data_IF_319704784759
#
_entry.id   IF_319704784759
#
_cell.length_a   1.000
_cell.length_b   1.000
_cell.length_c   1.000
_cell.angle_alpha   90.00
_cell.angle_beta   90.00
_cell.angle_gamma   90.00
#
_symmetry.space_group_name_H-M   'P 1'
#
loop_
_entity.id
_entity.type
_entity.pdbx_description
1 polymer ?
#
# COMPACT_ATOMS: atom_id res chain seq x y z
N UNK A 1 -3.88 -22.35 17.41
CA UNK A 1 -3.68 -23.35 16.15
C UNK A 1 -2.13 -23.18 15.85
N UNK A 2 -1.42 -24.15 15.75
CA UNK A 2 -0.10 -23.92 14.97
C UNK A 2 -0.41 -23.42 13.72
N UNK A 3 0.63 -22.80 13.44
CA UNK A 3 0.75 -21.87 11.84
C UNK A 3 0.01 -20.68 11.76
N UNK A 4 -0.45 -19.67 12.18
CA UNK A 4 -1.29 -18.60 12.43
C UNK A 4 -0.47 -17.76 12.32
N UNK A 5 0.80 -17.43 11.57
CA UNK A 5 1.69 -16.31 11.98
C UNK A 5 2.03 -15.16 10.98
N UNK A 6 1.72 -15.30 9.77
CA UNK A 6 1.38 -14.30 8.69
C UNK A 6 0.29 -13.09 9.30
N UNK A 7 1.51 -11.82 9.14
CA UNK A 7 0.81 -10.42 9.32
C UNK A 7 0.51 -10.04 7.45
N UNK A 8 -0.42 -9.98 7.16
CA UNK A 8 -0.91 -9.27 5.60
C UNK A 8 -1.11 -7.96 5.96
N UNK A 9 -0.14 -6.91 5.56
CA UNK A 9 -0.44 -5.79 5.02
C UNK A 9 -1.16 -5.28 4.00
N UNK A 10 -1.17 -5.99 2.83
CA UNK A 10 -1.98 -5.73 1.66
C UNK A 10 -3.53 -6.55 1.75
N UNK A 11 -4.39 -5.93 2.46
CA UNK A 11 -5.47 -7.08 1.86
C UNK A 11 -6.49 -5.64 1.89
N UNK A 12 -7.75 -5.87 1.18
CA UNK A 12 -9.05 -4.55 0.74
C UNK A 12 -10.23 -4.99 1.46
N UNK A 13 -10.87 -3.94 1.39
CA UNK A 13 -12.37 -4.36 2.44
C UNK A 13 -13.27 -3.60 1.64
N UNK A 14 -14.66 -3.65 1.58
CA UNK A 14 -15.49 -2.50 1.28
C UNK A 14 -16.75 -2.44 2.05
N UNK A 15 -17.01 -1.41 2.17
CA UNK A 15 -18.42 -1.01 3.39
C UNK A 15 -19.72 -0.94 1.95
N UNK A 16 -20.79 -1.31 2.75
CA UNK A 16 -21.60 -0.97 2.00
C UNK A 16 -22.14 0.13 1.44
N UNK A 17 -21.78 1.61 2.34
CA UNK A 17 -21.39 2.41 2.21
C UNK A 17 -20.72 2.96 0.84
N UNK A 18 -19.21 2.31 1.26
CA UNK A 18 -18.33 2.68 -0.61
C UNK A 18 -18.97 2.13 -1.48
N UNK A 19 -19.56 1.07 -1.44
CA UNK A 19 -20.54 0.09 -2.79
C UNK A 19 -21.32 1.11 -3.14
N UNK A 20 -22.17 1.76 -2.41
CA UNK A 20 -23.34 2.26 -2.87
C UNK A 20 -22.79 3.70 -3.48
N UNK A 21 -21.92 4.26 -3.27
CA UNK A 21 -21.11 5.31 -3.87
C UNK A 21 -20.33 5.21 -5.24
N UNK A 22 -19.90 3.91 -5.46
CA UNK A 22 -19.42 3.49 -6.82
C UNK A 22 -20.51 3.40 -7.62
N UNK A 23 -21.90 2.52 -6.66
CA UNK A 23 -22.85 2.37 -8.29
C UNK A 23 -23.53 3.76 -8.40
N UNK A 24 -23.54 4.20 -7.59
CA UNK A 24 -23.97 6.19 -7.58
C UNK A 24 -23.07 6.54 -9.02
N UNK A 25 -21.85 6.59 -8.93
CA UNK A 25 -20.76 6.85 -9.63
C UNK A 25 -21.03 6.05 -11.53
N UNK A 26 -21.85 5.14 -11.44
CA UNK A 26 -21.90 4.45 -12.23
C UNK A 26 -20.63 3.18 -12.46
N UNK A 27 -19.71 2.88 -11.33
CA UNK A 27 -18.36 2.20 -11.51
C UNK A 27 -18.87 0.50 -10.71
N UNK A 28 -18.82 0.07 -11.87
CA UNK A 28 -19.22 -1.82 -11.30
C UNK A 28 -18.26 -2.14 -11.67
N UNK A 29 -16.76 -1.96 -12.11
CA UNK A 29 -15.69 -2.14 -12.05
C UNK A 29 -14.41 -0.94 -12.11
N UNK A 30 -13.47 -1.80 -11.48
CA UNK A 30 -12.50 -0.39 -11.36
C UNK A 30 -11.14 -0.99 -12.29
N UNK A 31 -10.26 -0.31 -12.72
CA UNK A 31 -9.40 -0.34 -13.98
C UNK A 31 -9.61 -1.58 -14.88
N UNK A 32 -10.64 -2.08 -14.77
CA UNK A 32 -10.90 -3.15 -15.93
C UNK A 32 -11.07 -4.00 -14.92
N UNK A 33 -11.07 -4.34 -13.83
CA UNK A 33 -11.41 -5.66 -12.63
C UNK A 33 -12.71 -5.51 -12.46
N UNK A 34 -13.93 -6.42 -12.66
CA UNK A 34 -14.41 -6.49 -11.37
C UNK A 34 -14.50 -6.18 -9.57
N UNK A 35 -15.22 -5.27 -9.03
CA UNK A 35 -15.31 -5.24 -8.21
C UNK A 35 -15.73 -6.34 -7.05
N UNK A 36 -14.65 -7.02 -6.38
CA UNK A 36 -15.02 -8.24 -5.46
C UNK A 36 -15.84 -7.83 -4.49
N UNK A 37 -16.73 -8.98 -4.17
CA UNK A 37 -18.05 -8.99 -2.88
C UNK A 37 -16.74 -9.17 -1.84
N UNK A 38 -17.27 -8.33 -0.84
CA UNK A 38 -16.11 -8.87 0.09
C UNK A 38 -17.18 -8.76 2.08
N UNK A 39 -16.31 -9.91 2.94
CA UNK A 39 -17.18 -9.54 4.16
C UNK A 39 -16.22 -10.16 4.90
N UNK A 40 -16.28 -9.45 6.40
CA UNK A 40 -15.48 -9.80 7.34
C UNK A 40 -15.62 -11.37 8.05
N UNK A 41 -16.84 -11.90 7.97
CA UNK A 41 -16.56 -13.38 8.08
C UNK A 41 -16.29 -14.34 6.81
N UNK A 42 -16.28 -14.17 5.67
CA UNK A 42 -15.66 -14.92 4.84
C UNK A 42 -14.22 -14.43 4.59
N UNK A 43 -13.51 -13.33 5.22
CA UNK A 43 -12.12 -12.93 5.36
C UNK A 43 -11.78 -13.61 6.46
N UNK A 44 -12.41 -13.82 7.42
CA UNK A 44 -11.90 -14.49 8.98
C UNK A 44 -11.77 -16.09 8.50
N UNK A 45 -12.70 -16.68 7.93
CA UNK A 45 -12.47 -18.02 7.18
C UNK A 45 -11.13 -18.46 6.61
N UNK A 46 -11.20 -17.07 5.13
CA UNK A 46 -9.97 -17.87 4.30
C UNK A 46 -8.32 -17.20 5.15
N UNK A 47 -8.54 -16.79 6.18
CA UNK A 47 -7.58 -16.09 6.36
C UNK A 47 -7.21 -17.48 8.07
N UNK A 48 -8.25 -17.86 8.43
CA UNK A 48 -7.71 -19.40 9.21
C UNK A 48 -7.43 -20.74 8.22
N UNK A 49 -7.74 -20.69 6.98
CA UNK A 49 -7.58 -21.30 6.08
C UNK A 49 -6.08 -21.11 5.80
N UNK A 50 -5.64 -19.82 5.45
CA UNK A 50 -4.56 -19.93 5.01
C UNK A 50 -3.44 -19.45 6.20
N UNK A 51 -3.47 -19.60 7.71
CA UNK A 51 -3.04 -19.37 8.85
C UNK A 51 -2.23 -17.60 8.24
N UNK A 52 -3.05 -16.60 7.82
CA UNK A 52 -3.00 -15.79 8.36
C UNK A 52 -3.72 -15.37 9.77
N UNK A 53 -2.60 -14.71 10.48
CA UNK A 53 -3.03 -13.86 11.74
C UNK A 53 -3.76 -12.81 11.78
N UNK A 54 -3.39 -11.56 11.20
CA UNK A 54 -3.78 -10.38 10.80
C UNK A 54 -3.94 -10.03 9.79
N UNK A 55 -5.25 -9.26 8.96
CA UNK A 55 -5.17 -8.60 8.14
C UNK A 55 -5.22 -6.94 7.96
N UNK A 56 -4.48 -5.80 7.43
CA UNK A 56 -4.65 -4.68 7.41
C UNK A 56 -5.15 -4.29 6.42
N UNK A 57 -6.36 -3.69 6.49
CA UNK A 57 -7.29 -3.30 5.37
C UNK A 57 -7.14 -2.17 5.19
N UNK A 58 -7.24 -1.83 3.39
CA UNK A 58 -7.33 -0.87 3.05
C UNK A 58 -8.35 -0.73 2.05
N UNK A 59 -8.91 0.60 1.64
CA UNK A 59 -10.02 0.83 0.22
C UNK A 59 -8.36 0.26 -0.94
N UNK A 60 -9.36 0.43 -2.11
CA UNK A 60 -8.21 -0.20 -3.05
C UNK A 60 -8.51 1.15 -4.07
N UNK A 61 -8.15 0.42 -5.65
CA UNK A 61 -8.78 1.82 -6.53
C UNK A 61 -9.89 1.54 -6.73
N UNK A 62 -10.62 2.65 -7.04
CA UNK A 62 -10.55 3.81 -7.33
C UNK A 62 -9.61 4.50 -6.51
N UNK A 63 -10.10 4.57 -5.17
CA UNK A 63 -9.96 5.29 -3.99
C UNK A 63 -11.03 6.14 -3.76
N UNK A 64 -11.15 7.35 -3.87
CA UNK A 64 -12.39 8.38 -3.51
C UNK A 64 -12.55 9.72 -4.47
N UNK A 65 -11.44 9.54 -5.76
CA UNK A 65 -11.25 10.55 -6.43
C UNK A 65 -12.83 10.80 -7.62
N UNK A 66 -13.95 9.50 -7.01
CA UNK A 66 -14.89 9.60 -8.31
C UNK A 66 -15.67 10.55 -7.61
N UNK A 67 -15.87 10.64 -6.17
CA UNK A 67 -17.02 11.63 -5.05
C UNK A 67 -16.96 12.82 -5.41
N UNK A 68 -17.91 13.94 -5.36
CA UNK A 68 -17.98 15.26 -5.25
C UNK A 68 -17.13 15.40 -3.66
N UNK A 69 -16.09 17.20 -4.01
CA UNK A 69 -15.40 17.16 -2.56
C UNK A 69 -16.08 16.71 -1.42
N UNK A 70 -17.71 17.56 -0.91
CA UNK A 70 -18.22 17.12 -0.17
C UNK A 70 -18.67 15.73 0.45
N UNK A 71 -19.36 14.93 -0.49
CA UNK A 71 -19.12 13.67 -0.76
C UNK A 71 -18.21 12.92 -0.24
N UNK A 72 -16.87 13.52 -0.76
CA UNK A 72 -15.54 12.18 -0.41
C UNK A 72 -15.47 12.44 1.26
N UNK A 73 -15.32 13.62 1.73
CA UNK A 73 -15.10 13.81 2.98
C UNK A 73 -15.46 12.92 4.01
N UNK A 74 -17.62 12.73 3.72
CA UNK A 74 -18.29 11.88 4.47
C UNK A 74 -17.96 10.63 4.28
N UNK A 75 -17.79 10.61 2.52
CA UNK A 75 -17.47 9.00 2.51
C UNK A 75 -15.90 8.10 3.12
N UNK A 76 -15.01 9.00 3.20
CA UNK A 76 -13.99 9.01 3.75
C UNK A 76 -13.60 8.49 5.43
N UNK A 77 -14.73 9.22 6.07
CA UNK A 77 -15.20 9.05 7.61
C UNK A 77 -15.83 8.01 7.80
N UNK A 78 -17.35 7.85 7.21
CA UNK A 78 -17.88 6.54 7.18
C UNK A 78 -17.28 5.23 7.25
N UNK A 79 -15.88 5.01 6.01
CA UNK A 79 -15.06 3.81 5.82
C UNK A 79 -14.28 3.69 6.94
N UNK A 80 -13.88 4.96 7.30
CA UNK A 80 -12.58 4.88 8.90
C UNK A 80 -13.70 4.12 9.67
N UNK A 81 -14.16 4.81 10.11
CA UNK A 81 -15.07 4.45 11.16
C UNK A 81 -15.34 3.03 11.32
N UNK A 82 -15.80 2.50 9.86
CA UNK A 82 -16.33 1.44 9.66
C UNK A 82 -14.78 0.31 10.41
N UNK A 83 -13.78 0.76 9.41
CA UNK A 83 -12.58 0.01 9.61
C UNK A 83 -11.78 0.18 10.83
N UNK A 84 -12.20 1.05 11.96
CA UNK A 84 -12.11 1.02 13.35
C UNK A 84 -13.47 0.41 13.74
N UNK A 85 -14.50 0.39 13.52
CA UNK A 85 -15.07 -0.95 14.26
C UNK A 85 -14.91 -2.35 14.27
N UNK A 86 -14.06 -3.01 13.03
CA UNK A 86 -13.94 -3.87 12.61
C UNK A 86 -12.66 -4.23 13.42
N UNK A 87 -11.53 -3.16 13.61
CA UNK A 87 -11.07 -3.73 14.75
C UNK A 87 -11.10 -3.67 16.18
N UNK A 88 -12.13 -2.89 16.29
CA UNK A 88 -12.59 -3.05 17.55
C UNK A 88 -13.42 -4.80 18.26
N UNK A 89 -14.25 -4.96 16.79
CA UNK A 89 -14.84 -6.47 16.99
C UNK A 89 -14.01 -7.20 16.75
N UNK A 90 -12.36 -7.47 16.34
CA UNK A 90 -11.21 -8.10 16.02
C UNK A 90 -10.11 -7.57 16.13
N UNK A 91 -9.78 -7.43 17.34
CA UNK A 91 -8.34 -6.90 17.76
C UNK A 91 -7.26 -7.44 17.23
N UNK A 92 -7.04 -8.92 17.34
CA UNK A 92 -5.78 -9.09 16.95
C UNK A 92 -5.78 -10.12 15.38
N UNK A 93 -7.19 -9.87 14.58
CA UNK A 93 -7.53 -10.47 13.22
C UNK A 93 -7.09 -9.14 12.73
N UNK A 94 -7.41 -8.04 12.59
CA UNK A 94 -7.47 -6.78 12.03
C UNK A 94 -6.83 -5.44 12.51
N UNK A 95 -6.25 -4.98 11.34
CA UNK A 95 -5.56 -4.08 11.63
C UNK A 95 -5.87 -2.72 10.26
N UNK A 96 -5.80 -1.62 10.49
CA UNK A 96 -6.51 -0.61 9.22
C UNK A 96 -5.61 0.55 8.69
N UNK A 97 -5.89 0.41 7.50
CA UNK A 97 -4.79 1.85 6.90
C UNK A 97 -6.73 2.62 6.81
N UNK A 98 -6.40 4.18 6.93
CA UNK A 98 -7.60 5.24 6.63
C UNK A 98 -7.52 5.31 5.33
N UNK A 99 -8.12 6.10 5.16
CA UNK A 99 -8.77 6.20 3.29
C UNK A 99 -8.70 7.74 3.48
N UNK A 100 -8.24 8.80 2.62
CA UNK A 100 -8.14 10.44 3.01
C UNK A 100 -8.68 10.84 1.75
N UNK A 101 -9.78 11.86 1.82
CA UNK A 101 -10.65 12.95 1.04
C UNK A 101 -9.81 13.38 -0.48
N UNK A 102 -8.99 12.99 -0.45
CA UNK A 102 -7.54 13.79 -1.47
C UNK A 102 -8.93 13.81 -2.96
N UNK A 103 -8.40 15.41 -3.76
CA UNK A 103 -7.47 16.20 -3.57
C UNK A 103 -7.73 17.10 -2.78
N UNK A 104 -8.85 17.34 -1.64
CA UNK A 104 -9.37 17.93 -0.71
C UNK A 104 -7.77 17.81 0.79
N UNK A 105 -6.94 18.55 0.38
CA UNK A 105 -5.72 18.63 1.70
C UNK A 105 -6.52 19.13 2.86
N UNK A 106 -6.92 20.04 2.72
CA UNK A 106 -7.88 20.54 4.03
C UNK A 106 -8.66 19.53 4.95
N UNK A 107 -9.33 18.81 4.46
CA UNK A 107 -10.21 17.76 4.71
C UNK A 107 -9.19 16.75 5.07
N UNK A 108 -8.06 16.41 4.75
CA UNK A 108 -7.15 15.38 4.43
C UNK A 108 -6.53 15.20 5.85
N UNK A 109 -6.53 16.34 6.17
CA UNK A 109 -5.53 17.07 7.22
C UNK A 109 -6.53 16.53 8.71
N UNK A 110 -7.61 17.34 8.28
CA UNK A 110 -8.65 16.55 9.60
C UNK A 110 -9.15 15.21 9.44
N UNK A 111 -8.78 14.66 8.59
CA UNK A 111 -8.92 12.96 8.52
C UNK A 111 -8.02 12.53 9.00
N UNK A 112 -6.99 12.65 8.64
CA UNK A 112 -5.54 12.62 9.43
C UNK A 112 -5.43 12.52 10.94
N UNK A 113 -5.66 13.58 11.40
CA UNK A 113 -6.16 13.76 12.79
C UNK A 113 -7.26 12.70 13.64
N UNK A 114 -8.27 13.04 13.01
CA UNK A 114 -9.11 11.81 13.69
C UNK A 114 -8.98 10.32 13.50
N UNK A 115 -8.18 9.79 12.21
CA UNK A 115 -7.90 8.44 11.91
C UNK A 115 -6.70 8.01 13.15
N UNK A 116 -5.75 8.92 13.12
CA UNK A 116 -4.83 7.94 13.97
C UNK A 116 -4.68 8.60 15.18
N UNK A 117 -5.57 9.79 16.06
CA UNK A 117 -6.03 10.39 17.45
C UNK A 117 -7.20 9.66 17.62
N UNK A 118 -8.34 9.56 17.07
CA UNK A 118 -9.44 9.04 17.88
C UNK A 118 -9.83 7.33 17.33
N UNK A 119 -9.81 7.28 16.24
CA UNK A 119 -9.93 5.93 15.84
C UNK A 119 -9.12 5.10 15.72
N UNK A 120 -7.50 4.90 16.10
CA UNK A 120 -6.39 4.72 16.46
C UNK A 120 -6.21 4.00 15.50
N UNK A 121 -6.32 4.15 14.57
CA UNK A 121 -6.39 3.14 12.96
C UNK A 121 -4.59 2.96 12.64
N UNK A 122 -4.20 2.01 12.00
CA UNK A 122 -2.38 2.03 12.02
C UNK A 122 -1.67 2.59 11.00
N UNK A 123 -2.35 3.31 10.33
CA UNK A 123 -1.32 4.34 9.39
C UNK A 123 -2.90 4.80 8.02
N UNK A 124 -2.22 5.29 7.19
CA UNK A 124 -2.87 5.77 5.91
C UNK A 124 -2.85 4.66 4.79
N UNK A 125 -3.86 5.06 3.97
CA UNK A 125 -3.94 4.49 2.13
C UNK A 125 -3.86 5.90 1.81
N UNK A 126 -2.51 6.20 0.68
CA UNK A 126 -3.02 6.74 -0.60
C UNK A 126 -2.98 5.97 -1.75
N UNK A 127 -2.88 6.66 -2.50
CA UNK A 127 -2.50 6.00 -4.34
C UNK A 127 -1.60 6.88 -4.83
N UNK A 128 -1.04 6.13 -5.99
CA UNK A 128 0.07 6.44 -6.51
C UNK A 128 0.31 8.11 -6.89
N UNK A 129 -0.70 8.23 -7.09
CA UNK A 129 -1.12 9.34 -8.14
C UNK A 129 -2.96 9.83 -7.62
N UNK A 130 -3.19 11.39 -7.43
CA UNK A 130 -4.77 11.94 -7.22
C UNK A 130 -5.18 13.03 -8.55
N UNK A 131 -6.07 12.42 -9.11
CA UNK A 131 -6.05 12.78 -10.67
C UNK A 131 -5.08 13.40 -11.36
N UNK A 132 -3.89 12.27 -11.51
CA UNK A 132 -2.63 12.26 -12.23
C UNK A 132 -1.46 12.76 -11.62
N UNK A 133 -1.96 13.43 -10.48
CA UNK A 133 -0.91 13.92 -9.69
C UNK A 133 0.10 13.31 -8.93
N UNK A 134 1.18 12.61 -8.90
CA UNK A 134 2.09 11.87 -8.35
C UNK A 134 2.18 12.48 -7.03
N UNK A 135 2.49 11.87 -5.85
CA UNK A 135 2.32 11.91 -4.41
C UNK A 135 4.10 12.46 -3.81
N UNK A 136 4.69 13.15 -4.65
CA UNK A 136 5.74 13.93 -4.71
C UNK A 136 5.89 15.26 -5.11
N UNK A 137 4.71 15.37 -5.42
CA UNK A 137 4.10 17.09 -6.25
C UNK A 137 4.32 18.18 -5.02
N UNK A 138 4.49 19.41 -4.58
CA UNK A 138 4.14 19.87 -3.48
C UNK A 138 2.87 20.10 -3.51
N UNK A 139 2.15 20.07 -3.96
CA UNK A 139 0.66 20.32 -3.66
C UNK A 139 0.24 19.06 -2.41
N UNK A 140 0.80 17.76 -2.78
CA UNK A 140 0.79 17.37 -1.14
C UNK A 140 2.14 17.19 -0.04
N UNK A 141 2.65 18.64 0.01
CA UNK A 141 3.47 18.59 0.88
C UNK A 141 3.21 18.97 2.65
N UNK A 142 1.60 19.97 2.63
CA UNK A 142 1.17 19.90 4.01
C UNK A 142 0.75 18.48 4.41
N UNK A 143 0.49 17.60 3.80
CA UNK A 143 -0.08 15.87 3.87
C UNK A 143 1.30 15.19 4.53
N UNK A 144 2.53 15.33 3.74
CA UNK A 144 3.34 14.68 3.97
C UNK A 144 4.53 15.11 5.17
N UNK A 145 4.43 16.69 5.42
CA UNK A 145 4.44 17.41 6.68
C UNK A 145 4.43 16.56 8.15
N UNK A 146 2.61 16.54 8.14
CA UNK A 146 1.60 15.75 8.60
C UNK A 146 2.12 14.62 8.98
N UNK A 147 2.17 13.93 8.28
CA UNK A 147 2.48 12.04 8.06
C UNK A 147 3.93 12.33 8.83
N UNK A 148 4.59 12.62 8.43
CA UNK A 148 6.59 13.05 8.73
C UNK A 148 5.78 13.18 10.58
N UNK A 149 5.60 14.28 10.92
CA UNK A 149 5.63 14.95 12.29
C UNK A 149 4.94 13.67 13.30
N UNK A 150 3.77 12.81 12.85
CA UNK A 150 3.20 11.88 13.19
C UNK A 150 4.43 10.60 13.32
N UNK A 151 4.93 10.59 12.23
CA UNK A 151 6.09 9.01 11.97
C UNK A 151 5.49 7.91 11.37
N UNK A 152 3.74 8.58 10.50
CA UNK A 152 2.62 7.51 10.58
C UNK A 152 3.80 6.76 9.55
N UNK A 153 2.72 5.23 9.66
CA UNK A 153 2.89 4.28 8.32
C UNK A 153 1.69 4.92 7.33
N UNK A 154 2.27 4.90 6.22
CA UNK A 154 1.65 4.71 5.03
C UNK A 154 1.39 3.93 3.95
N UNK A 155 0.34 3.15 3.40
CA UNK A 155 0.53 2.28 2.21
C UNK A 155 0.19 2.64 0.97
N UNK A 156 1.01 2.66 0.03
CA UNK A 156 0.46 3.45 -0.89
C UNK A 156 0.39 2.09 -1.83
N UNK A 157 -1.02 2.31 -2.53
CA UNK A 157 -1.58 1.74 -3.64
C UNK A 157 -2.16 1.92 -5.41
N UNK A 158 -1.22 1.60 -6.03
CA UNK A 158 -1.55 1.62 -7.43
C UNK A 158 -3.01 2.12 -7.70
N UNK A 159 -2.88 3.26 -8.86
CA UNK A 159 -4.18 3.01 -9.43
C UNK A 159 -3.53 3.21 -11.42
N UNK A 160 -4.95 3.25 -11.59
CA UNK A 160 -4.57 2.91 -13.44
C UNK A 160 -4.28 4.57 -13.74
N UNK A 161 -2.78 4.86 -14.26
CA UNK A 161 -2.16 5.86 -14.71
C UNK A 161 -3.10 6.90 -16.23
N UNK A 162 -2.73 7.77 -15.62
CA UNK A 162 -3.77 8.86 -16.94
C UNK A 162 -3.60 8.61 -18.08
N UNK A 163 -4.71 8.44 -19.05
CA UNK A 163 -5.15 8.33 -20.53
C UNK A 163 -4.94 6.76 -20.66
N UNK A 164 -4.79 5.86 -19.70
CA UNK A 164 -5.36 4.12 -19.64
C UNK A 164 -6.28 4.33 -20.39
N UNK A 165 -6.16 3.56 -21.54
CA UNK A 165 -7.49 2.71 -22.26
C UNK A 165 -7.13 1.41 -22.49
N UNK A 166 -7.70 0.25 -21.06
CA UNK A 166 -7.74 -1.52 -21.48
C UNK A 166 -8.18 -1.56 -23.06
N UNK A 167 -8.93 -1.06 -23.74
CA UNK A 167 -9.66 -1.14 -25.53
C UNK A 167 -8.14 -1.66 -25.97
N UNK A 168 -7.20 -0.86 -25.69
CA UNK A 168 -5.90 -0.73 -26.23
C UNK A 168 -4.82 -1.88 -26.44
N UNK A 169 -5.28 -2.93 -25.66
CA UNK A 169 -4.40 -4.01 -24.84
C UNK A 169 -5.82 -5.23 -24.77
N UNK A 170 -6.14 -4.75 -24.57
CA UNK A 170 -7.35 -5.99 -24.12
C UNK A 170 -7.28 -6.42 -22.44
N UNK A 171 -6.44 -5.73 -21.66
CA UNK A 171 -6.60 -6.28 -20.38
C UNK A 171 -6.54 -4.85 -19.32
N UNK A 172 -6.63 -5.54 -18.13
CA UNK A 172 -6.80 -4.66 -16.84
C UNK A 172 -5.86 -3.81 -16.43
N UNK A 173 -5.72 -2.56 -16.17
CA UNK A 173 -4.54 -1.77 -15.92
C UNK A 173 -3.60 -2.80 -14.21
N UNK A 174 -4.02 -3.74 -13.78
CA UNK A 174 -3.53 -4.18 -12.50
C UNK A 174 -2.32 -4.80 -13.01
N UNK A 175 -2.70 -5.54 -14.56
CA UNK A 175 -1.47 -6.40 -15.38
C UNK A 175 -0.03 -6.03 -15.27
N UNK A 176 -0.17 -4.96 -16.12
CA UNK A 176 0.87 -4.05 -16.23
C UNK A 176 0.91 -3.25 -15.69
N UNK A 177 -0.07 -2.45 -15.77
CA UNK A 177 -0.15 -0.51 -15.19
C UNK A 177 0.20 -0.36 -13.90
N UNK A 178 -0.36 -1.25 -12.97
CA UNK A 178 -0.21 -0.87 -11.75
C UNK A 178 1.66 -0.89 -11.34
N UNK A 179 2.16 -1.73 -11.65
CA UNK A 179 3.90 -1.76 -11.12
C UNK A 179 4.54 -0.66 -11.69
N UNK A 180 4.20 -0.65 -13.37
CA UNK A 180 5.16 1.03 -14.06
C UNK A 180 4.69 2.47 -12.93
N UNK A 181 3.25 2.27 -12.69
CA UNK A 181 2.95 3.33 -12.14
C UNK A 181 3.53 3.56 -10.49
N UNK A 182 3.23 2.12 -9.65
CA UNK A 182 4.02 2.24 -8.77
C UNK A 182 5.69 3.17 -8.75
N UNK A 183 5.99 2.41 -9.92
CA UNK A 183 7.27 2.78 -10.33
C UNK A 183 7.21 4.26 -10.53
N UNK A 184 6.85 4.85 -11.46
CA UNK A 184 6.81 6.23 -11.55
C UNK A 184 6.50 7.28 -9.68
N UNK A 185 5.60 6.60 -9.22
CA UNK A 185 5.17 7.23 -8.17
C UNK A 185 6.66 7.40 -7.18
N UNK A 186 7.35 6.00 -6.76
CA UNK A 186 8.90 5.94 -6.28
C UNK A 186 9.72 7.40 -6.71
N UNK A 187 10.12 7.16 -8.51
CA UNK A 187 10.49 7.72 -8.91
C UNK A 187 10.49 9.61 -8.54
N UNK A 188 9.29 9.72 -8.18
CA UNK A 188 8.85 11.35 -8.15
C UNK A 188 9.11 11.38 -7.28
N UNK A 189 8.74 11.06 -5.98
CA UNK A 189 8.95 11.40 -4.62
C UNK A 189 10.36 11.75 -4.26
N UNK A 190 11.43 10.75 -5.04
CA UNK A 190 12.84 10.63 -4.71
C UNK A 190 12.92 12.35 -5.53
N UNK A 191 12.76 12.09 -6.64
CA UNK A 191 13.06 13.34 -7.71
C UNK A 191 12.61 14.67 -7.15
N UNK A 192 11.55 14.88 -6.51
CA UNK A 192 11.17 16.54 -5.72
C UNK A 192 12.28 16.51 -4.40
N UNK A 193 12.60 15.46 -3.52
CA UNK A 193 13.16 15.62 -2.78
C UNK A 193 12.37 15.34 -1.68
N UNK A 194 10.79 14.72 -1.73
CA UNK A 194 9.91 14.38 -0.42
C UNK A 194 10.74 13.84 0.36
N UNK A 195 11.44 12.53 -0.17
CA UNK A 195 11.65 10.88 0.98
C UNK A 195 12.55 11.78 2.26
N UNK A 196 13.32 12.48 1.42
CA UNK A 196 14.93 13.52 2.09
C UNK A 196 14.08 14.29 3.23
N UNK A 197 12.88 15.42 2.71
CA UNK A 197 12.45 16.41 3.86
C UNK A 197 11.41 15.42 4.69
N UNK A 198 10.84 14.09 4.78
CA UNK A 198 10.14 13.24 5.25
C UNK A 198 10.43 12.32 6.03
N UNK A 199 11.65 11.62 6.50
CA UNK A 199 12.69 11.00 7.05
C UNK A 199 11.70 9.96 7.80
N UNK A 200 11.02 10.54 8.48
CA UNK A 200 10.28 9.85 9.48
C UNK A 200 9.07 9.07 9.44
N UNK A 201 8.07 9.12 7.64
CA UNK A 201 7.38 8.25 7.11
C UNK A 201 7.64 7.04 7.00
N UNK A 202 7.37 6.22 7.35
CA UNK A 202 7.31 4.71 6.70
C UNK A 202 6.31 4.42 5.75
N UNK A 203 6.53 4.65 4.40
CA UNK A 203 6.34 4.38 3.28
C UNK A 203 6.36 3.35 2.82
N UNK A 204 5.22 2.38 2.86
CA UNK A 204 5.00 0.90 1.83
C UNK A 204 4.42 1.13 0.76
N UNK A 205 5.20 0.47 -0.46
CA UNK A 205 4.87 0.35 -1.67
C UNK A 205 4.30 -1.15 -2.36
N UNK A 206 2.85 -1.25 -3.07
CA UNK A 206 2.57 -2.20 -3.16
C UNK A 206 3.53 -3.03 -4.03
N UNK A 207 3.12 -4.01 -4.49
CA UNK A 207 3.78 -5.46 -5.82
C UNK A 207 5.40 -4.89 -5.46
N UNK A 208 5.99 -5.10 -4.33
CA UNK A 208 7.92 -5.37 -4.49
C UNK A 208 8.32 -4.03 -5.48
N UNK A 209 7.32 -2.68 -5.17
CA UNK A 209 7.95 -1.50 -5.95
C UNK A 209 7.18 -1.36 -7.34
N UNK A 210 7.37 -2.23 -8.39
CA UNK A 210 6.70 -2.87 -9.34
C UNK A 210 8.31 -3.34 -10.16
N UNK A 211 8.15 -1.76 -11.03
CA UNK A 211 9.07 -2.33 -12.05
C UNK A 211 10.41 -2.24 -11.65
N UNK A 212 10.67 -1.04 -10.34
CA UNK A 212 11.59 -0.68 -9.87
C UNK A 212 13.15 -1.73 -9.68
N UNK A 213 13.01 -2.61 -9.31
CA UNK A 213 14.07 -3.32 -9.34
C UNK A 213 15.06 -3.78 -10.38
N UNK A 214 14.30 -3.71 -11.51
CA UNK A 214 14.84 -3.72 -13.12
C UNK A 214 15.11 -2.35 -13.54
N UNK A 215 14.52 -1.21 -13.14
CA UNK A 215 14.97 0.14 -13.86
C UNK A 215 15.83 0.93 -12.66
N UNK A 216 16.17 0.52 -11.44
CA UNK A 216 16.69 1.23 -10.70
C UNK A 216 17.54 2.18 -10.89
N UNK A 217 18.86 1.64 -11.81
CA UNK A 217 20.16 2.33 -12.12
C UNK A 217 19.39 3.20 -12.77
N UNK A 218 18.56 3.19 -13.93
CA UNK A 218 18.09 4.20 -15.43
C UNK A 218 17.42 4.62 -14.31
N UNK A 219 16.74 5.34 -13.26
CA UNK A 219 15.82 5.99 -12.33
C UNK A 219 16.87 6.31 -12.09
N UNK A 220 18.21 6.02 -11.24
CA UNK A 220 18.98 7.13 -10.35
C UNK A 220 19.83 7.91 -11.54
N UNK A 221 20.09 7.60 -12.32
CA UNK A 221 20.67 8.61 -13.29
C UNK A 221 19.88 9.50 -13.46
N UNK A 222 18.76 9.41 -13.83
CA UNK A 222 17.66 10.14 -14.49
C UNK A 222 17.34 11.22 -13.72
N UNK A 223 17.48 10.60 -12.18
CA UNK A 223 16.95 11.48 -11.13
C UNK A 223 18.05 12.11 -10.81
N UNK A 224 18.98 11.92 -10.34
CA UNK A 224 20.38 13.08 -10.34
C UNK A 224 20.63 14.17 -11.81
N UNK A 225 20.54 13.82 -13.16
CA UNK A 225 19.87 14.78 -14.30
C UNK A 225 18.77 15.50 -14.06
N UNK A 226 17.63 15.53 -13.86
CA UNK A 226 16.64 16.15 -13.74
C UNK A 226 15.99 16.18 -12.46
N UNK A 227 15.90 15.59 -11.42
CA UNK A 227 15.69 15.64 -9.99
C UNK A 227 15.45 16.93 -9.90
N UNK A 228 14.04 17.90 -9.21
CA UNK A 228 13.94 18.98 -8.41
C UNK A 228 14.62 18.87 -7.36
N UNK A 229 14.87 18.23 -6.61
CA UNK A 229 15.08 17.88 -5.17
C UNK A 229 16.19 19.10 -4.88
N UNK A 230 16.51 20.21 -4.15
CA UNK A 230 17.43 21.21 -3.51
C UNK A 230 18.20 21.00 -2.40
N UNK A 231 19.37 20.38 -2.05
CA UNK A 231 20.52 20.27 -2.76
C UNK A 231 20.05 19.31 -4.11
N UNK A 232 20.59 18.71 -5.20
CA UNK A 232 20.44 17.87 -6.13
C UNK A 232 21.15 16.46 -5.15
N UNK A 233 20.09 15.25 -5.44
CA UNK A 233 20.92 13.92 -5.37
C UNK A 233 22.10 14.03 -5.89
N UNK A 234 23.24 13.25 -5.16
CA UNK A 234 23.89 12.21 -5.88
C UNK A 234 23.50 11.06 -6.48
N UNK A 235 24.17 10.39 -6.83
CA UNK A 235 24.16 8.77 -7.52
C UNK A 235 23.76 7.88 -6.37
N UNK A 236 24.75 8.06 -5.21
CA UNK A 236 24.93 6.81 -4.10
C UNK A 236 23.35 7.60 -2.87
N UNK A 237 23.12 8.60 -3.39
CA UNK A 237 22.22 8.86 -2.31
C UNK A 237 20.81 8.84 -3.08
N UNK A 238 20.46 8.68 -3.94
CA UNK A 238 19.49 8.11 -4.97
C UNK A 238 19.29 6.19 -4.94
N UNK A 239 20.37 5.65 -4.45
CA UNK A 239 19.93 4.44 -4.28
C UNK A 239 20.16 4.33 -3.38
N UNK A 240 20.19 4.93 -2.18
CA UNK A 240 19.75 4.84 -0.94
C UNK A 240 18.79 5.30 -0.41
N UNK A 241 18.02 6.36 -0.84
CA UNK A 241 16.59 6.48 -1.00
C UNK A 241 15.98 4.90 -0.98
N UNK A 242 15.97 4.44 -2.02
CA UNK A 242 15.21 3.12 -2.51
C UNK A 242 15.34 2.41 -0.60
N UNK A 243 16.05 2.29 -0.26
CA UNK A 243 16.10 1.61 0.83
C UNK A 243 14.94 3.22 2.54
N UNK A 244 14.41 3.94 2.06
CA UNK A 244 13.26 4.50 2.93
C UNK A 244 11.98 4.29 2.54
N UNK A 245 11.96 3.07 1.44
CA UNK A 245 10.68 2.15 1.50
C UNK A 245 10.46 1.25 1.81
N UNK A 246 9.11 0.77 2.30
CA UNK A 246 9.14 -0.86 2.80
C UNK A 246 7.75 -1.09 1.46
N UNK A 247 8.52 -2.70 1.00
CA UNK A 247 7.90 -3.28 0.31
C UNK A 247 7.18 -4.37 0.23
N UNK A 248 5.82 -4.86 0.05
CA UNK A 248 5.39 -5.86 -0.23
C UNK A 248 5.55 -6.83 -1.35
N UNK A 249 5.23 -8.09 -0.88
CA UNK A 249 5.75 -9.01 -1.90
C UNK A 249 4.55 -9.56 -2.61
N UNK A 250 3.52 -8.61 -2.77
CA UNK A 250 2.12 -9.38 -2.70
C UNK A 250 2.96 -9.03 -4.57
N UNK A 251 1.95 -10.40 -5.17
CA UNK A 251 2.31 -10.74 -6.73
C UNK A 251 3.54 -10.53 -7.36
N UNK A 252 4.65 -10.55 -6.09
CA UNK A 252 5.91 -11.43 -6.98
C UNK A 252 6.63 -12.27 -5.75
N UNK A 253 5.90 -13.03 -5.48
CA UNK A 253 6.31 -14.13 -4.55
C UNK A 253 7.11 -15.16 -5.38
N UNK A 254 7.97 -15.06 -6.18
CA UNK A 254 8.67 -15.76 -6.65
C UNK A 254 10.26 -15.50 -6.95
N UNK A 255 11.40 -16.47 -7.02
CA UNK A 255 12.33 -16.05 -6.83
C UNK A 255 13.43 -14.98 -7.40
N UNK A 256 12.96 -14.83 -8.86
CA UNK A 256 13.78 -13.81 -9.24
C UNK A 256 13.63 -12.24 -8.96
N UNK A 257 12.32 -12.59 -8.34
CA UNK A 257 11.64 -10.67 -8.20
C UNK A 257 12.22 -10.16 -6.89
N UNK A 258 12.01 -11.68 -6.19
CA UNK A 258 12.45 -11.25 -4.65
C UNK A 258 14.03 -11.02 -3.88
N UNK A 259 15.01 -11.93 -5.32
CA UNK A 259 16.61 -11.75 -5.33
C UNK A 259 17.08 -10.64 -6.29
N UNK A 260 15.96 -10.13 -7.36
CA UNK A 260 16.39 -8.62 -7.77
C UNK A 260 15.90 -7.49 -6.96
N UNK A 261 15.01 -7.53 -5.94
CA UNK A 261 14.62 -6.54 -5.00
C UNK A 261 15.36 -6.37 -4.09
N UNK A 262 16.14 -7.59 -3.63
CA UNK A 262 16.78 -7.92 -2.20
C UNK A 262 18.67 -7.01 -2.70
N UNK A 263 18.65 -6.69 -4.22
CA UNK A 263 19.69 -6.08 -4.47
C UNK A 263 20.06 -4.66 -4.20
N UNK A 264 18.73 -4.34 -3.99
CA UNK A 264 18.59 -3.14 -3.70
C UNK A 264 18.33 -2.95 -2.35
N UNK A 265 17.64 -3.14 -1.84
CA UNK A 265 16.91 -2.93 -0.35
C UNK A 265 17.27 -4.57 0.72
N UNK A 266 17.62 -3.57 2.06
CA UNK A 266 17.63 -5.10 3.13
C UNK A 266 16.73 -5.50 3.26
N UNK A 267 15.95 -7.37 4.17
CA UNK A 267 15.27 -7.83 4.14
C UNK A 267 14.09 -7.33 5.28
N UNK A 268 14.55 -6.48 6.02
CA UNK A 268 14.09 -5.83 7.10
C UNK A 268 12.67 -4.26 6.51
N UNK A 269 12.84 -4.37 5.03
CA UNK A 269 12.27 -3.33 3.88
C UNK A 269 11.04 -4.57 3.75
N UNK A 270 10.99 -5.79 3.57
CA UNK A 270 10.03 -6.83 2.93
C UNK A 270 9.09 -6.86 3.79
N UNK A 271 7.60 -7.09 3.33
CA UNK A 271 6.53 -7.59 4.47
C UNK A 271 5.22 -8.51 3.38
N UNK A 272 4.97 -9.34 3.86
CA UNK A 272 4.13 -10.13 2.95
C UNK A 272 2.49 -9.31 3.09
N UNK A 273 1.44 -9.71 1.60
CA UNK A 273 0.64 -9.09 1.37
C UNK A 273 0.46 -10.14 0.54
N UNK A 274 -1.13 -10.63 0.55
CA UNK A 274 -2.42 -11.42 -0.04
C UNK A 274 -2.80 -10.49 -1.38
N UNK A 275 -2.88 -9.35 -1.24
CA UNK A 275 -4.10 -8.57 -2.32
C UNK A 275 -5.76 -9.72 -2.31
N UNK A 276 -5.54 -9.70 -1.14
CA UNK A 276 -7.18 -10.37 -0.81
C UNK A 276 -8.61 -9.15 -0.79
N UNK A 277 -9.52 -8.99 -1.48
CA UNK A 277 -10.15 -10.04 -2.33
C UNK A 277 -9.87 -10.13 -3.75
N UNK A 278 -8.98 -9.01 -4.36
CA UNK A 278 -8.70 -9.39 -5.23
C UNK A 278 -8.09 -10.19 -6.24
N UNK A 279 -7.15 -10.72 -5.85
CA UNK A 279 -5.99 -12.11 -5.91
C UNK A 279 -6.97 -13.19 -5.83
N UNK A 280 -6.91 -13.77 -6.94
CA UNK A 280 -7.72 -15.71 -6.83
C UNK A 280 -7.46 -16.14 -5.86
N UNK A 281 -7.90 -16.92 -4.68
CA UNK A 281 -8.12 -17.59 -4.11
C UNK A 281 -6.91 -18.64 -3.94
N UNK A 282 -7.04 -19.15 -4.98
CA UNK A 282 -6.38 -20.58 -5.66
C UNK A 282 -4.53 -20.53 -5.55
N UNK A 283 -4.51 -18.60 -5.73
CA UNK A 283 -2.87 -18.34 -6.07
C UNK A 283 -2.52 -17.60 -4.54
N UNK A 284 -3.35 -17.75 -3.40
CA UNK A 284 -2.63 -16.88 -2.16
C UNK A 284 -1.62 -18.29 -1.55
N UNK A 285 -2.27 -19.55 -1.15
CA UNK A 285 -1.40 -20.72 -0.48
C UNK A 285 0.04 -20.70 -1.27
N UNK A 286 0.02 -21.02 -2.51
CA UNK A 286 1.36 -20.72 -3.34
C UNK A 286 2.33 -19.93 -2.75
N UNK A 287 1.86 -18.63 -3.00
CA UNK A 287 2.71 -17.47 -2.78
C UNK A 287 3.26 -17.43 -1.46
N UNK A 288 1.96 -17.95 -0.37
CA UNK A 288 2.35 -18.43 1.37
C UNK A 288 3.65 -19.19 1.28
N UNK A 289 3.51 -20.62 0.88
CA UNK A 289 4.24 -21.51 0.86
C UNK A 289 5.91 -21.37 0.21
N UNK A 290 5.66 -20.45 -0.93
CA UNK A 290 7.19 -19.64 -1.49
C UNK A 290 7.61 -18.80 -0.16
N UNK A 291 7.02 -17.87 0.55
CA UNK A 291 7.66 -16.90 1.42
C UNK A 291 8.13 -17.89 2.90
N UNK A 292 7.31 -19.03 2.66
CA UNK A 292 7.51 -19.60 3.97
C UNK A 292 8.96 -20.59 3.77
N UNK A 293 9.21 -21.03 2.28
CA UNK A 293 10.31 -21.72 2.12
C UNK A 293 11.79 -21.06 1.04
N UNK A 294 11.67 -19.50 0.87
CA UNK A 294 12.22 -18.95 0.66
C UNK A 294 13.93 -19.08 0.40
N UNK A 295 14.25 -20.19 -0.64
CA UNK A 295 15.44 -21.19 -0.43
C UNK A 295 16.80 -20.40 -0.30
N UNK A 296 17.02 -19.36 -0.35
CA UNK A 296 18.12 -18.55 -0.28
C UNK A 296 18.00 -17.49 0.74
N UNK A 297 17.01 -17.73 1.77
CA UNK A 297 16.94 -16.58 3.06
C UNK A 297 16.81 -18.20 4.43
N UNK A 298 17.64 -17.91 5.41
CA UNK A 298 17.48 -19.06 6.71
C UNK A 298 16.05 -18.44 7.10
N UNK A 299 15.62 -19.01 8.33
CA UNK A 299 14.35 -19.09 8.87
C UNK A 299 14.59 -17.31 9.46
N UNK A 300 15.39 -16.94 10.23
CA UNK A 300 14.65 -15.65 10.85
C UNK A 300 14.45 -14.57 9.43
N UNK A 301 15.32 -14.75 8.43
CA UNK A 301 14.84 -14.05 7.52
C UNK A 301 13.69 -14.00 6.45
N UNK A 302 13.04 -15.32 6.94
CA UNK A 302 11.47 -16.06 6.23
C UNK A 302 10.92 -15.38 7.17
N UNK A 303 11.13 -15.11 9.08
CA UNK A 303 10.38 -14.93 9.63
C UNK A 303 10.41 -13.44 9.64
N UNK A 304 11.37 -12.70 9.32
CA UNK A 304 11.22 -11.51 9.33
C UNK A 304 10.29 -10.61 8.29
N UNK A 305 10.10 -11.43 7.14
CA UNK A 305 9.01 -11.12 5.93
C UNK A 305 7.49 -11.50 6.31
N UNK A 306 7.23 -12.77 6.69
CA UNK A 306 5.98 -13.27 7.01
C UNK A 306 5.09 -12.43 8.37
N UNK A 307 5.79 -11.87 9.47
CA UNK A 307 5.47 -11.05 10.54
C UNK A 307 6.66 -10.36 11.15
N UNK A 308 7.94 -10.68 11.59
CA UNK A 308 8.30 -9.78 11.86
C UNK A 308 9.19 -7.99 11.73
N UNK A 309 8.80 -7.60 10.26
CA UNK A 309 8.70 -6.63 9.99
C UNK A 309 7.61 -5.50 10.29
N UNK A 310 6.16 -6.34 9.93
CA UNK A 310 5.04 -5.84 10.31
C UNK A 310 4.70 -5.49 11.22
N UNK A 311 5.23 -6.33 12.65
CA UNK A 311 5.34 -6.19 14.33
C UNK A 311 5.93 -5.24 14.61
N UNK A 312 7.33 -4.50 13.98
CA UNK A 312 7.95 -3.18 14.10
C UNK A 312 7.65 -2.24 13.79
N UNK A 313 6.40 -2.27 12.67
CA UNK A 313 5.97 -1.06 12.36
C UNK A 313 5.00 -0.96 12.39
N UNK A 314 3.85 -2.37 13.00
CA UNK A 314 2.71 -2.04 13.75
C UNK A 314 2.47 -2.24 15.26
N UNK A 315 3.01 -1.96 16.38
CA UNK A 315 3.61 -2.34 17.70
C UNK A 315 2.16 -2.92 18.41
N UNK A 316 0.85 -2.27 17.92
CA UNK A 316 -0.12 -2.49 18.57
C UNK A 316 -0.41 -4.24 18.32
N UNK A 317 -0.34 -4.38 17.07
CA UNK A 317 0.26 -6.40 16.78
C UNK A 317 0.69 -6.75 17.58
N UNK A 318 1.75 -6.17 18.14
CA UNK A 318 2.91 -7.48 18.50
C UNK A 318 2.40 -6.88 20.37
N UNK A 319 1.30 -6.45 21.23
CA UNK A 319 1.13 -6.66 21.79
C UNK A 319 -0.55 -7.90 22.25
N UNK A 320 -0.27 -8.18 20.96
CA UNK A 320 -1.54 -9.54 21.27
C UNK A 320 -0.72 -10.74 20.48
N UNK A 321 0.73 -10.87 20.27
CA UNK A 321 1.37 -11.63 19.40
C UNK A 321 1.81 -12.43 20.46
#
# INVERSE_FOLDING_TARGET
MPGQDLIDIHAHFFTPEYHQALRAAGLDSVDGFPIPGWSMESAIELMDLWGIRTQLLSISAPGIEFAPRSAARKLARDVNENNAALIRRHPTRVGGFALLPLPDVDGALEEIAHALDVLKLDGIVLFTHINGIYLGDKRFDAIFDELNRRKAVVFVHPVAPPGFDMNRLGFPAPCVEFPFDTTRMIMNMIASGTVRRCPNVRLIVAHGGGTLPFLAHRIGRNIVRFGKANPPFTPEEVMAAFKWFYYDVTAVSHQHAIDSLLTLVPIDRLLYGSDHPFMLPTLIPPAIDFIKSLPRLDASARQAVANGNALKLFPRLAAHA
#
